data_IF_488335016487
#
_entry.id   IF_488335016487
#
_cell.length_a   1.000
_cell.length_b   1.000
_cell.length_c   1.000
_cell.angle_alpha   90.00
_cell.angle_beta   90.00
_cell.angle_gamma   90.00
#
_symmetry.space_group_name_H-M   'P 1'
#
loop_
_entity.id
_entity.type
_entity.pdbx_description
1 polymer ?
#
# COMPACT_ATOMS: atom_id res chain seq x y z
N UNK A 1 -43.59 -0.15 -24.09
CA UNK A 1 -41.36 -0.39 -23.47
C UNK A 1 -40.97 1.07 -24.35
N UNK A 2 -40.58 1.87 -23.76
CA UNK A 2 -39.97 2.70 -24.32
C UNK A 2 -38.30 2.49 -24.22
N UNK A 3 -38.17 1.57 -26.05
CA UNK A 3 -36.79 1.43 -26.65
C UNK A 3 -36.16 2.49 -27.19
N UNK A 4 -35.09 2.48 -26.58
CA UNK A 4 -33.71 3.39 -27.31
C UNK A 4 -33.15 3.54 -28.49
N UNK A 5 -33.45 4.92 -28.80
CA UNK A 5 -33.08 5.09 -30.34
C UNK A 5 -31.59 4.36 -30.81
N UNK A 6 -31.75 4.03 -31.48
CA UNK A 6 -30.27 3.74 -32.73
C UNK A 6 -29.05 4.58 -32.10
N UNK A 7 -28.99 5.44 -31.92
CA UNK A 7 -27.99 7.02 -31.77
C UNK A 7 -27.71 6.74 -29.86
N UNK A 8 -28.52 6.11 -29.18
CA UNK A 8 -28.67 6.48 -27.96
C UNK A 8 -27.86 4.74 -27.57
N UNK A 9 -28.24 4.02 -28.33
CA UNK A 9 -27.73 2.60 -27.95
C UNK A 9 -26.12 2.52 -28.41
N UNK A 10 -26.10 3.20 -29.07
CA UNK A 10 -24.53 3.40 -29.76
C UNK A 10 -23.72 4.20 -29.06
N UNK A 11 -24.43 5.28 -28.41
CA UNK A 11 -23.40 6.40 -27.21
C UNK A 11 -23.62 5.35 -26.27
N UNK A 12 -24.46 4.70 -25.56
CA UNK A 12 -24.35 4.41 -24.65
C UNK A 12 -23.48 2.88 -24.27
N UNK A 13 -23.43 1.80 -25.42
CA UNK A 13 -22.46 0.85 -26.23
C UNK A 13 -21.18 1.17 -26.16
N UNK A 14 -20.77 2.29 -26.65
CA UNK A 14 -19.44 3.36 -26.50
C UNK A 14 -19.05 3.36 -25.41
N UNK A 15 -20.16 4.02 -24.60
CA UNK A 15 -19.14 4.59 -22.80
C UNK A 15 -19.39 3.12 -22.37
N UNK A 16 -19.82 2.63 -22.57
CA UNK A 16 -19.41 1.44 -21.52
C UNK A 16 -18.11 0.84 -21.99
N UNK A 17 -17.86 0.33 -23.41
CA UNK A 17 -16.50 -0.04 -23.78
C UNK A 17 -15.32 1.08 -23.43
N UNK A 18 -15.91 2.09 -22.74
CA UNK A 18 -14.54 3.41 -22.89
C UNK A 18 -14.13 2.89 -21.36
N UNK A 19 -15.46 2.98 -20.67
CA UNK A 19 -15.69 2.63 -18.78
C UNK A 19 -14.59 1.09 -18.72
N UNK A 20 -15.17 0.09 -19.19
CA UNK A 20 -14.32 -1.23 -19.72
C UNK A 20 -12.53 -1.20 -19.92
N UNK A 21 -12.31 -0.34 -20.58
CA UNK A 21 -11.24 -0.20 -21.15
C UNK A 21 -10.41 0.61 -19.82
N UNK A 22 -10.97 1.41 -19.47
CA UNK A 22 -9.83 2.09 -18.52
C UNK A 22 -9.75 1.25 -17.27
N UNK A 23 -11.09 0.41 -16.82
CA UNK A 23 -10.64 0.02 -15.62
C UNK A 23 -9.49 -1.09 -16.00
N UNK A 24 -9.83 -1.93 -17.38
CA UNK A 24 -8.41 -2.53 -17.72
C UNK A 24 -7.01 -2.05 -17.62
N UNK A 25 -6.90 -0.79 -17.88
CA UNK A 25 -6.37 0.00 -17.81
C UNK A 25 -5.20 0.20 -16.76
N UNK A 26 -6.46 0.56 -15.19
CA UNK A 26 -6.11 0.47 -14.15
C UNK A 26 -5.70 -0.71 -13.71
N UNK A 27 -6.32 -1.45 -13.57
CA UNK A 27 -6.07 -3.19 -13.33
C UNK A 27 -4.33 -3.16 -13.61
N UNK A 28 -3.68 -3.26 -14.73
CA UNK A 28 -2.55 -3.53 -15.85
C UNK A 28 -1.57 -2.45 -14.44
N UNK A 29 -2.08 -0.97 -14.26
CA UNK A 29 -0.91 -0.04 -13.47
C UNK A 29 -1.17 -0.37 -11.95
N UNK A 30 -1.54 -1.33 -11.74
CA UNK A 30 -1.95 -1.90 -10.31
C UNK A 30 -0.91 -3.10 -10.33
N UNK A 31 -1.66 -3.52 -11.00
CA UNK A 31 -0.54 -4.85 -11.13
C UNK A 31 1.74 -4.48 -11.24
N UNK A 32 1.25 -3.47 -11.74
CA UNK A 32 2.77 -3.02 -12.48
C UNK A 32 3.49 -2.54 -10.83
N UNK A 33 2.73 -1.65 -10.50
CA UNK A 33 2.76 -1.39 -8.65
C UNK A 33 3.16 -2.44 -7.82
N UNK A 34 2.46 -3.46 -7.97
CA UNK A 34 2.53 -4.38 -6.66
C UNK A 34 3.60 -4.85 -7.35
N UNK A 35 4.53 -5.59 -8.53
CA UNK A 35 5.40 -5.83 -8.99
C UNK A 35 6.32 -5.13 -8.29
N UNK A 36 6.25 -3.64 -8.62
CA UNK A 36 7.38 -2.39 -8.22
C UNK A 36 7.88 -2.78 -6.69
N UNK A 37 6.83 -2.87 -5.83
CA UNK A 37 6.78 -3.53 -4.55
C UNK A 37 7.01 -4.55 -4.33
N UNK A 38 7.13 -5.19 -4.61
CA UNK A 38 8.01 -6.52 -4.41
C UNK A 38 9.47 -6.60 -4.89
N UNK A 39 9.90 -6.08 -6.19
CA UNK A 39 11.03 -5.86 -6.24
C UNK A 39 11.84 -4.86 -5.27
N UNK A 40 11.07 -4.07 -4.94
CA UNK A 40 11.86 -3.04 -3.66
C UNK A 40 12.22 -3.87 -2.18
N UNK A 41 10.82 -4.63 -1.86
CA UNK A 41 10.99 -5.52 -1.07
C UNK A 41 11.89 -7.02 -0.84
N UNK A 42 12.35 -7.29 -2.15
CA UNK A 42 13.12 -8.08 -2.34
C UNK A 42 14.50 -7.64 -2.61
N UNK A 43 14.85 -6.43 -2.99
CA UNK A 43 15.70 -5.25 -3.19
C UNK A 43 16.40 -4.65 -1.70
N UNK A 44 15.70 -4.52 -0.90
CA UNK A 44 15.30 -4.37 0.52
C UNK A 44 15.73 -5.33 1.76
N UNK A 45 15.32 -6.50 1.28
CA UNK A 45 15.47 -7.32 2.15
C UNK A 45 14.22 -7.72 3.43
N UNK A 46 13.11 -6.77 2.83
CA UNK A 46 11.70 -6.74 3.62
C UNK A 46 11.07 -7.57 3.78
N UNK A 47 11.00 -9.02 2.63
CA UNK A 47 10.60 -10.14 2.64
C UNK A 47 11.25 -10.94 3.62
N UNK A 48 10.81 -11.18 5.14
CA UNK A 48 11.65 -12.45 5.77
C UNK A 48 12.43 -11.76 6.79
N UNK A 49 12.58 -10.62 6.80
CA UNK A 49 13.24 -9.79 7.75
C UNK A 49 12.02 -8.60 8.41
N UNK A 50 12.29 -8.50 10.19
CA UNK A 50 11.44 -7.42 10.47
C UNK A 50 11.89 -6.06 10.26
N UNK A 51 11.30 -5.50 8.41
CA UNK A 51 11.85 -4.61 8.45
C UNK A 51 10.77 -3.68 7.07
N UNK A 52 10.02 -2.97 7.54
CA UNK A 52 8.87 -2.28 6.69
C UNK A 52 9.26 -0.71 5.56
N UNK A 53 8.69 -0.51 4.53
CA UNK A 53 8.90 0.58 3.94
C UNK A 53 7.77 1.52 4.22
N UNK A 54 7.77 2.78 4.84
CA UNK A 54 6.82 3.81 4.79
C UNK A 54 6.68 4.18 3.45
N UNK A 55 5.30 4.22 2.68
CA UNK A 55 5.22 4.76 1.25
C UNK A 55 5.08 6.15 1.31
N UNK A 56 4.95 6.87 2.19
CA UNK A 56 4.99 8.33 2.32
C UNK A 56 6.02 8.79 2.45
N UNK A 57 7.09 8.40 3.38
CA UNK A 57 8.42 9.11 3.72
C UNK A 57 9.42 8.53 3.04
N UNK A 58 9.47 6.94 2.03
CA UNK A 58 10.10 6.53 1.63
C UNK A 58 11.60 6.29 2.35
N UNK A 59 11.30 5.55 3.64
CA UNK A 59 12.10 5.27 4.98
C UNK A 59 12.05 3.86 4.97
N UNK A 60 13.12 3.37 5.26
CA UNK A 60 12.91 1.60 5.67
C UNK A 60 13.28 1.98 6.81
N UNK A 61 12.09 1.03 7.93
CA UNK A 61 12.43 1.08 9.53
C UNK A 61 13.00 0.13 9.90
N UNK A 62 13.11 -0.05 10.68
CA UNK A 62 14.02 -1.53 11.00
C UNK A 62 12.91 -1.88 12.33
N UNK A 63 12.07 -2.60 11.87
CA UNK A 63 11.00 -2.77 13.05
C UNK A 63 11.58 -4.38 14.00
N UNK A 64 12.74 -4.10 14.20
CA UNK A 64 13.80 -4.40 15.34
C UNK A 64 13.61 -4.73 16.75
N UNK A 65 11.82 -5.14 17.01
CA UNK A 65 11.83 -5.53 18.40
C UNK A 65 12.94 -6.72 18.73
N UNK A 66 14.01 -5.63 19.06
CA UNK A 66 15.28 -6.57 19.72
C UNK A 66 14.82 -7.98 20.39
N UNK A 67 14.62 -9.04 19.83
CA UNK A 67 14.82 -10.40 20.86
C UNK A 67 15.49 -10.68 21.57
N UNK A 68 16.44 -10.15 21.60
CA UNK A 68 17.18 -9.90 23.17
C UNK A 68 17.07 -9.17 23.87
N UNK A 69 15.93 -9.02 24.68
CA UNK A 69 16.36 -9.08 26.24
C UNK A 69 14.48 -9.98 26.94
N UNK A 70 15.36 -11.05 27.35
CA UNK A 70 14.70 -11.74 28.71
C UNK A 70 14.65 -10.43 29.83
N UNK A 71 13.90 -9.30 29.54
CA UNK A 71 13.61 -8.78 31.12
C UNK A 71 12.82 -7.51 30.84
N UNK A 72 11.59 -8.18 31.45
CA UNK A 72 10.19 -6.39 31.71
C UNK A 72 10.12 -5.51 31.11
N UNK A 73 9.70 -5.38 29.87
CA UNK A 73 8.85 -3.82 29.27
C UNK A 73 8.32 -2.74 29.90
N UNK A 74 8.70 -2.57 31.36
CA UNK A 74 8.27 -1.78 32.12
C UNK A 74 10.13 -0.37 31.41
N UNK A 75 10.78 -0.50 31.63
CA UNK A 75 11.78 0.55 30.85
C UNK A 75 11.58 1.22 29.48
N UNK A 76 11.00 0.56 28.23
CA UNK A 76 10.82 1.44 27.14
C UNK A 76 9.31 1.86 27.24
N UNK A 77 8.27 1.66 28.44
CA UNK A 77 7.11 2.23 28.80
C UNK A 77 7.98 3.67 29.47
N UNK A 78 8.34 3.56 30.39
CA UNK A 78 9.16 5.12 31.14
C UNK A 78 9.92 5.53 30.53
N UNK A 79 11.22 5.22 29.75
CA UNK A 79 11.73 5.96 28.72
C UNK A 79 10.69 6.77 27.53
N UNK A 80 9.73 6.20 27.16
CA UNK A 80 8.60 6.93 26.28
C UNK A 80 8.01 7.96 27.05
N UNK A 81 7.88 7.72 28.25
CA UNK A 81 6.82 8.59 28.99
C UNK A 81 7.85 9.54 29.46
N UNK A 82 9.19 9.54 29.67
CA UNK A 82 10.26 10.61 30.10
C UNK A 82 10.44 11.60 28.91
N UNK A 83 10.13 11.05 27.92
CA UNK A 83 10.51 12.10 26.57
C UNK A 83 9.10 12.54 26.05
N UNK A 84 8.52 12.31 26.38
CA UNK A 84 6.94 12.75 26.22
C UNK A 84 6.83 14.10 27.51
N UNK A 85 7.27 13.87 28.74
CA UNK A 85 7.35 15.01 29.26
C UNK A 85 8.23 16.08 29.36
N UNK A 86 9.04 15.91 28.78
CA UNK A 86 10.43 17.31 28.18
C UNK A 86 9.69 18.23 26.62
N UNK A 87 8.88 18.22 26.10
CA UNK A 87 7.97 18.75 25.71
C UNK A 87 6.51 19.65 26.29
#
# INVERSE_FOLDING_TARGET
>A
MNELDSNDRYHLKKAQMDVDRKNLEAQRAQQELDRLILDLEHKYELIGNEKNIEPRTATIADNSINRNNKGNGKELLESIALEASKS
#
